data_IF_458281162649
#
_entry.id   IF_458281162649
#
_cell.length_a   1.000
_cell.length_b   1.000
_cell.length_c   1.000
_cell.angle_alpha   90.00
_cell.angle_beta   90.00
_cell.angle_gamma   90.00
#
_symmetry.space_group_name_H-M   'P 1'
#
loop_
_entity.id
_entity.type
_entity.pdbx_description
1 polymer ?
#
# COMPACT_ATOMS: atom_id res chain seq x y z
N UNK A 1 -19.62 -0.15 12.77
CA UNK A 1 -18.05 -0.72 13.67
C UNK A 1 -19.06 -0.39 15.33
N UNK A 2 -18.86 -1.81 16.18
CA UNK A 2 -18.93 -1.55 17.12
C UNK A 2 -17.97 -0.25 17.88
N UNK A 3 -17.85 0.74 18.60
CA UNK A 3 -17.24 2.00 18.86
C UNK A 3 -16.76 2.88 17.89
N UNK A 4 -17.63 2.95 16.92
CA UNK A 4 -16.99 3.91 15.85
C UNK A 4 -17.98 5.30 16.34
N UNK A 5 -17.05 6.07 16.54
CA UNK A 5 -17.93 7.17 17.32
C UNK A 5 -18.23 7.54 18.51
N UNK A 6 -17.09 6.52 19.23
CA UNK A 6 -17.19 6.66 20.77
C UNK A 6 -16.22 7.53 20.97
N UNK A 7 -16.05 8.12 22.37
CA UNK A 7 -14.70 8.77 22.61
C UNK A 7 -13.54 7.74 23.04
N UNK A 8 -12.07 8.23 23.15
CA UNK A 8 -11.32 7.38 23.73
C UNK A 8 -10.35 7.00 22.78
N UNK A 9 -10.07 5.31 23.36
CA UNK A 9 -9.15 4.56 22.25
C UNK A 9 -9.88 3.60 21.54
N UNK A 10 -11.33 3.29 21.90
CA UNK A 10 -12.23 2.52 21.33
C UNK A 10 -12.97 3.08 20.40
N UNK A 11 -13.13 3.92 20.04
CA UNK A 11 -13.81 5.33 18.81
C UNK A 11 -12.54 5.56 17.47
N UNK A 12 -11.46 6.09 18.42
CA UNK A 12 -10.35 5.84 17.85
C UNK A 12 -10.14 4.02 16.95
N UNK A 13 -9.08 3.27 17.60
CA UNK A 13 -9.47 2.16 17.01
C UNK A 13 -10.54 1.45 15.81
N UNK A 14 -11.82 1.99 15.98
CA UNK A 14 -13.11 1.75 15.13
C UNK A 14 -12.82 2.49 14.16
N UNK A 15 -12.36 3.55 14.58
CA UNK A 15 -12.15 4.62 12.81
C UNK A 15 -11.28 4.28 12.14
N UNK A 16 -10.02 3.89 12.65
CA UNK A 16 -8.53 3.71 12.17
C UNK A 16 -8.72 2.27 11.02
N UNK A 17 -9.49 1.34 12.28
CA UNK A 17 -9.57 -0.08 11.67
C UNK A 17 -10.49 -0.24 10.26
N UNK A 18 -12.07 0.83 10.09
CA UNK A 18 -12.60 0.91 8.91
C UNK A 18 -12.06 1.76 8.01
N UNK A 19 -11.67 2.80 8.19
CA UNK A 19 -11.24 3.58 7.21
C UNK A 19 -9.89 3.73 6.75
N UNK A 20 -8.89 2.93 7.62
CA UNK A 20 -7.54 2.62 6.86
C UNK A 20 -6.85 1.89 6.63
N UNK A 21 -7.43 0.69 7.82
CA UNK A 21 -6.63 -0.61 6.85
C UNK A 21 -7.94 -1.67 6.53
N UNK A 22 -9.17 -1.45 6.99
CA UNK A 22 -10.51 -1.74 6.12
C UNK A 22 -10.79 -1.45 5.00
N UNK A 23 -10.53 0.06 4.15
CA UNK A 23 -10.37 0.57 2.88
C UNK A 23 -9.31 -0.08 2.40
N UNK A 24 -8.58 0.20 2.40
CA UNK A 24 -6.85 -0.24 2.11
C UNK A 24 -7.27 -1.97 1.30
N UNK A 25 -7.94 -3.05 2.57
CA UNK A 25 -8.12 -4.07 2.25
C UNK A 25 -9.50 -4.22 1.42
N UNK A 26 -10.58 -3.83 1.21
CA UNK A 26 -11.43 -3.67 0.27
C UNK A 26 -10.76 -3.30 -0.67
N UNK A 27 -9.98 -2.13 -1.26
CA UNK A 27 -9.11 -1.64 -2.52
C UNK A 27 -8.45 -3.02 -2.87
N UNK A 28 -7.58 -3.55 -2.04
CA UNK A 28 -6.74 -4.42 -2.62
C UNK A 28 -7.58 -5.48 -3.02
N UNK A 29 -8.74 -6.24 -3.00
CA UNK A 29 -9.55 -7.46 -3.49
C UNK A 29 -10.86 -6.59 -4.51
N UNK A 30 -10.87 -5.61 -5.07
CA UNK A 30 -11.43 -5.00 -6.25
C UNK A 30 -11.60 -6.38 -6.87
N UNK A 31 -12.23 -7.20 -7.53
CA UNK A 31 -12.41 -8.26 -8.70
C UNK A 31 -12.16 -8.02 -9.93
N UNK A 32 -11.06 -7.14 -9.99
CA UNK A 32 -10.66 -6.54 -11.55
C UNK A 32 -9.16 -5.90 -11.07
N UNK A 33 -8.16 -5.80 -11.95
CA UNK A 33 -7.42 -5.20 -12.12
C UNK A 33 -7.39 -3.81 -11.58
N UNK A 34 -6.38 -3.21 -10.65
CA UNK A 34 -6.38 -2.05 -10.29
C UNK A 34 -4.96 -1.47 -10.54
N UNK A 35 -4.72 0.07 -11.15
CA UNK A 35 -3.75 0.65 -11.06
C UNK A 35 -3.70 2.14 -10.87
N UNK A 36 -2.15 2.51 -9.87
CA UNK A 36 -1.95 4.15 -9.42
C UNK A 36 -0.77 4.59 -10.24
N UNK A 37 -1.62 5.95 -10.41
CA UNK A 37 -0.08 6.71 -10.85
C UNK A 37 0.44 7.51 -9.61
N UNK A 38 1.54 7.95 -9.39
CA UNK A 38 2.10 8.02 -8.42
C UNK A 38 3.08 9.84 -8.82
N UNK A 39 3.52 10.62 -7.96
CA UNK A 39 4.14 11.48 -7.88
C UNK A 39 4.27 12.47 -7.19
N UNK A 40 5.70 12.66 -7.14
CA UNK A 40 6.36 13.86 -5.50
C UNK A 40 6.08 12.69 -4.60
N UNK A 41 5.88 12.94 -3.23
CA UNK A 41 6.14 12.70 -1.89
C UNK A 41 4.61 11.60 -1.66
N UNK A 42 5.21 10.72 -1.38
CA UNK A 42 3.93 9.66 -0.64
C UNK A 42 4.43 9.16 0.85
N UNK A 43 3.80 10.09 1.52
CA UNK A 43 4.62 10.04 2.59
C UNK A 43 3.22 9.19 4.02
N UNK A 44 3.52 8.45 4.44
CA UNK A 44 2.74 7.51 5.80
C UNK A 44 1.50 7.00 5.06
N UNK A 45 0.10 7.79 5.85
CA UNK A 45 -0.95 7.50 5.02
C UNK A 45 -1.19 7.44 3.47
N UNK A 46 -0.28 8.13 2.60
CA UNK A 46 0.11 8.77 1.31
C UNK A 46 0.77 6.65 0.82
N UNK A 47 1.13 5.68 1.46
CA UNK A 47 1.71 4.50 1.46
C UNK A 47 -0.16 3.68 1.72
N UNK A 48 -0.29 3.84 2.41
CA UNK A 48 -1.92 3.45 2.23
C UNK A 48 -2.89 3.44 0.74
N UNK A 49 -2.65 4.56 0.21
CA UNK A 49 -3.51 4.90 -0.47
C UNK A 49 -2.67 4.36 -1.76
N UNK A 50 -1.61 3.65 -1.64
CA UNK A 50 -0.82 3.18 -3.08
C UNK A 50 -0.92 1.71 -3.02
N UNK A 51 -0.43 0.96 -1.77
CA UNK A 51 0.23 -0.24 -1.96
C UNK A 51 -0.57 -0.90 -2.05
N UNK A 52 -2.49 -1.32 -2.05
CA UNK A 52 -3.42 -1.50 -2.17
C UNK A 52 -4.00 -2.02 -3.80
N UNK A 53 -2.79 -1.56 -4.64
CA UNK A 53 -3.14 -1.37 -6.14
C UNK A 53 -2.57 -2.42 -6.47
N UNK A 54 -2.98 -2.75 -7.81
CA UNK A 54 -2.06 -4.70 -8.37
C UNK A 54 -1.12 -3.84 -9.17
N UNK A 55 -0.72 -2.63 -9.88
CA UNK A 55 0.28 -2.31 -10.39
C UNK A 55 0.33 -0.23 -10.04
N UNK A 56 1.82 -0.69 -9.49
CA UNK A 56 2.20 0.72 -9.09
C UNK A 56 3.57 1.59 -10.73
N UNK A 57 2.69 2.79 -11.09
CA UNK A 57 3.45 3.31 -12.24
C UNK A 57 3.85 4.60 -11.75
N UNK A 58 4.87 5.39 -11.01
CA UNK A 58 5.89 6.16 -10.90
C UNK A 58 6.80 7.15 -11.63
N UNK A 59 6.63 8.16 -10.98
CA UNK A 59 7.59 9.14 -11.96
C UNK A 59 8.53 9.23 -10.85
N UNK A 60 10.06 9.64 -12.05
CA UNK A 60 11.11 9.51 -11.56
C UNK A 60 11.71 10.90 -10.18
N UNK A 61 10.71 11.49 -9.60
CA UNK A 61 10.33 12.47 -8.81
C UNK A 61 10.12 11.78 -7.44
N UNK A 62 9.29 10.32 -7.76
CA UNK A 62 8.45 10.24 -6.94
C UNK A 62 9.36 9.68 -5.84
N UNK A 63 8.36 9.88 -4.49
CA UNK A 63 9.55 9.61 -3.22
C UNK A 63 8.52 9.18 -2.43
N UNK A 64 8.86 7.64 -1.49
CA UNK A 64 8.37 7.63 -0.62
C UNK A 64 9.00 7.07 0.90
N UNK A 65 8.19 7.55 1.82
CA UNK A 65 9.05 7.78 3.49
C UNK A 65 7.80 7.06 4.08
N UNK A 66 7.75 6.31 5.72
CA UNK A 66 7.34 6.08 6.38
C UNK A 66 7.53 7.15 7.92
N UNK A 67 7.81 7.80 7.93
CA UNK A 67 8.83 8.30 8.92
C UNK A 67 7.27 8.49 10.47
N UNK A 68 6.55 8.07 10.75
CA UNK A 68 5.94 7.65 11.75
C UNK A 68 6.01 7.11 13.00
N UNK A 69 6.84 6.35 13.04
CA UNK A 69 8.01 6.07 14.06
C UNK A 69 8.48 7.20 15.16
N UNK A 70 8.71 8.65 14.63
CA UNK A 70 9.01 9.41 14.94
C UNK A 70 7.98 9.78 15.88
N UNK A 71 6.64 9.73 15.74
CA UNK A 71 5.42 9.83 16.42
C UNK A 71 5.46 8.45 17.51
N UNK A 72 6.12 7.65 17.05
CA UNK A 72 5.60 6.63 18.63
C UNK A 72 4.73 5.35 18.07
N UNK A 73 4.79 5.67 16.86
CA UNK A 73 3.51 4.38 16.29
C UNK A 73 4.94 3.86 15.44
N UNK A 74 4.53 2.53 15.21
CA UNK A 74 4.93 1.38 14.19
C UNK A 74 5.40 1.50 13.15
N UNK A 75 4.15 2.00 12.62
CA UNK A 75 4.10 2.53 10.73
C UNK A 75 2.48 2.77 10.71
N UNK A 76 1.82 3.21 9.31
CA UNK A 76 0.87 3.12 8.93
C UNK A 76 0.14 1.98 8.96
N UNK A 77 -1.17 2.13 8.95
CA UNK A 77 -2.08 1.15 9.65
C UNK A 77 -2.55 -0.45 8.64
N UNK A 78 -2.39 0.16 7.23
CA UNK A 78 -2.21 -0.90 6.09
C UNK A 78 -0.53 -1.09 6.37
N UNK A 79 -0.05 -1.83 7.25
CA UNK A 79 1.10 -2.10 7.58
C UNK A 79 1.84 -3.32 5.89
N UNK A 80 2.25 -2.61 5.38
CA UNK A 80 2.44 -3.66 3.66
C UNK A 80 3.97 -3.31 3.66
N UNK A 81 4.74 -2.98 4.41
CA UNK A 81 6.31 -3.02 4.27
C UNK A 81 6.91 -3.79 3.76
N UNK A 82 7.47 -4.89 4.74
CA UNK A 82 7.78 -5.85 4.36
C UNK A 82 7.34 -6.74 3.15
N UNK A 83 6.28 -6.84 2.73
CA UNK A 83 5.97 -7.36 1.61
C UNK A 83 6.16 -6.54 0.36
N UNK A 84 6.29 -5.00 0.53
CA UNK A 84 6.34 -4.05 -0.39
C UNK A 84 8.26 -4.24 -0.76
N UNK A 85 8.73 -3.85 0.48
CA UNK A 85 10.63 -3.19 0.61
C UNK A 85 11.25 -4.37 1.11
N UNK A 86 10.57 -5.89 1.59
CA UNK A 86 11.17 -6.98 2.14
C UNK A 86 12.19 -6.17 3.45
N UNK A 87 11.99 -7.74 4.61
CA UNK A 87 12.31 -7.24 5.60
C UNK A 87 13.12 -6.76 6.15
N UNK A 88 14.42 -6.01 5.83
CA UNK A 88 15.66 -5.44 6.19
C UNK A 88 14.98 -3.87 5.80
N UNK A 89 14.79 -3.46 4.73
CA UNK A 89 14.51 -2.29 3.96
C UNK A 89 13.48 -1.75 4.84
N UNK A 90 12.44 -2.87 4.82
CA UNK A 90 11.20 -2.18 5.38
C UNK A 90 11.87 -1.52 7.31
N UNK A 91 12.26 -2.12 7.64
CA UNK A 91 13.05 -1.46 8.91
C UNK A 91 14.02 -0.23 9.30
N UNK A 92 14.81 -0.80 7.85
CA UNK A 92 15.56 0.45 7.55
C UNK A 92 14.73 1.96 7.27
N UNK A 93 13.79 1.86 6.58
CA UNK A 93 12.87 2.53 6.61
C UNK A 93 11.86 3.59 7.68
N UNK A 94 11.85 2.31 8.20
CA UNK A 94 10.84 2.54 9.30
C UNK A 94 11.81 3.29 10.56
N UNK A 95 12.78 2.91 11.03
CA UNK A 95 14.12 3.36 11.57
C UNK A 95 14.40 4.44 11.49
N UNK A 96 14.88 4.84 10.15
CA UNK A 96 15.39 6.12 9.97
C UNK A 96 14.42 7.69 8.87
N UNK A 97 13.55 6.76 8.95
CA UNK A 97 12.01 7.79 7.90
C UNK A 97 12.47 8.04 7.05
N UNK A 98 13.74 8.05 6.31
CA UNK A 98 14.15 8.09 4.79
C UNK A 98 13.42 7.92 3.74
N UNK A 99 13.38 8.80 3.16
CA UNK A 99 12.41 8.47 1.94
C UNK A 99 13.09 7.31 0.59
N UNK A 100 12.62 6.33 0.06
CA UNK A 100 13.25 5.86 -0.85
C UNK A 100 12.92 6.35 -2.21
N UNK A 101 13.73 6.59 -3.05
CA UNK A 101 13.30 6.86 -4.20
C UNK A 101 12.56 5.97 -5.41
N UNK A 102 11.65 6.26 -6.49
CA UNK A 102 11.19 5.77 -7.60
C UNK A 102 12.08 4.30 -7.89
N UNK A 103 12.96 5.14 -8.36
CA UNK A 103 14.04 3.78 -9.09
C UNK A 103 14.55 2.65 -7.52
N UNK A 104 14.68 3.02 -6.94
CA UNK A 104 15.18 1.93 -5.59
C UNK A 104 13.89 1.05 -5.56
N UNK A 105 12.63 1.35 -5.05
CA UNK A 105 11.34 1.47 -4.96
C UNK A 105 10.97 -0.23 -6.46
N UNK A 106 11.33 0.32 -7.49
CA UNK A 106 11.31 -0.69 -8.45
C UNK A 106 12.17 -1.65 -8.68
N UNK A 107 14.12 -1.45 -8.09
CA UNK A 107 14.45 -2.42 -7.86
C UNK A 107 14.04 -3.28 -6.59
N UNK A 108 13.12 -2.98 -5.91
CA UNK A 108 12.66 -3.95 -4.73
C UNK A 108 11.40 -4.56 -5.19
N UNK A 109 10.81 -4.08 -6.52
CA UNK A 109 9.44 -4.52 -6.69
C UNK A 109 8.34 -4.10 -6.25
N UNK A 110 8.68 -2.96 -5.09
CA UNK A 110 7.27 -2.27 -5.22
C UNK A 110 6.49 -1.59 -6.57
N UNK A 111 7.45 -0.44 -7.03
CA UNK A 111 6.86 0.08 -8.12
C UNK A 111 6.83 -0.89 -9.52
N UNK A 112 6.30 -1.22 -10.15
CA UNK A 112 6.31 -2.22 -12.02
C UNK A 112 6.98 -1.12 -12.52
N UNK A 113 6.82 0.15 -12.59
CA UNK A 113 7.53 1.15 -13.91
C UNK A 113 7.61 2.45 -13.54
N UNK A 114 9.11 2.99 -13.74
CA UNK A 114 9.60 4.45 -13.52
C UNK A 114 9.51 4.89 -14.70
N UNK A 115 8.78 6.06 -14.88
CA UNK A 115 8.72 7.14 -16.11
C UNK A 115 8.82 8.20 -15.83
N UNK A 116 9.33 9.67 -16.98
CA UNK A 116 9.05 11.36 -16.42
C UNK A 116 7.80 11.51 -15.87
N UNK A 117 7.59 12.56 -15.54
CA UNK A 117 6.50 13.13 -14.66
C UNK A 117 5.14 13.34 -15.65
N UNK A 118 5.72 13.72 -17.07
CA UNK A 118 5.21 14.07 -18.21
C UNK A 118 4.58 12.85 -19.11
N UNK A 119 5.71 11.78 -18.84
CA UNK A 119 5.24 10.50 -19.49
C UNK A 119 3.90 9.56 -18.83
N UNK A 120 3.96 9.97 -17.40
CA UNK A 120 3.14 9.01 -16.41
C UNK A 120 1.70 8.86 -16.52
N UNK A 121 0.93 9.79 -16.99
CA UNK A 121 -0.57 9.38 -17.39
C UNK A 121 -0.76 8.59 -18.74
N UNK A 122 0.15 8.89 -19.80
CA UNK A 122 -0.38 8.48 -20.90
C UNK A 122 0.52 6.79 -20.80
N UNK A 123 1.87 6.69 -20.48
CA UNK A 123 2.08 5.67 -20.01
C UNK A 123 0.67 4.86 -19.04
N UNK A 124 0.90 5.09 -17.97
CA UNK A 124 -0.19 4.54 -17.21
C UNK A 124 -1.61 3.97 -18.19
N UNK A 125 -1.93 4.71 -18.54
CA UNK A 125 -3.14 4.58 -19.51
C UNK A 125 -3.75 3.76 -20.97
N UNK A 126 -2.08 3.69 -21.10
CA UNK A 126 -1.63 2.90 -22.37
C UNK A 126 -1.52 1.19 -22.03
N UNK A 127 -1.21 1.27 -20.74
CA UNK A 127 -0.88 -0.18 -19.97
C UNK A 127 -2.43 -0.87 -19.48
N UNK A 128 -3.32 0.15 -18.63
CA UNK A 128 -4.76 -0.09 -18.36
C UNK A 128 -5.43 -0.43 -19.52
N UNK A 129 -5.35 0.53 -21.12
CA UNK A 129 -5.70 -0.28 -22.23
C UNK A 129 -5.85 -1.65 -22.59
N UNK A 130 -4.36 -1.91 -22.55
CA UNK A 130 -3.78 -3.55 -22.64
C UNK A 130 -4.09 -4.36 -21.79
N UNK A 131 -4.18 -4.10 -20.76
CA UNK A 131 -4.78 -4.61 -19.58
C UNK A 131 -6.16 -5.11 -20.10
N UNK A 132 -6.67 -4.05 -19.91
CA UNK A 132 -8.20 -4.28 -20.41
C UNK A 132 -9.11 -4.82 -21.30
N UNK A 133 -7.99 -5.12 -22.37
CA UNK A 133 -8.04 -6.36 -23.49
C UNK A 133 -8.42 -7.83 -23.76
N UNK A 134 -7.52 -8.12 -22.79
CA UNK A 134 -7.46 -9.25 -22.32
C UNK A 134 -8.87 -9.52 -21.42
N UNK A 135 -9.45 -11.12 -21.25
CA UNK A 135 -10.77 -11.76 -20.93
C UNK A 135 -10.63 -11.43 -19.34
N UNK A 136 -12.01 -10.70 -18.66
CA UNK A 136 -12.00 -9.97 -17.63
C UNK A 136 -12.05 -11.03 -16.46
N UNK A 137 -12.81 -12.44 -16.78
CA UNK A 137 -12.42 -14.02 -16.00
C UNK A 137 -11.32 -13.66 -15.35
N UNK A 138 -10.36 -14.02 -16.68
CA UNK A 138 -9.00 -14.54 -16.59
C UNK A 138 -8.13 -13.42 -15.71
N UNK A 139 -7.77 -12.57 -15.61
CA UNK A 139 -7.64 -10.73 -14.85
C UNK A 139 -8.03 -11.79 -13.40
N UNK A 140 -9.73 -11.77 -13.39
CA UNK A 140 -10.09 -11.50 -11.96
C UNK A 140 -9.40 -13.02 -11.06
N UNK A 141 -9.78 -14.12 -11.75
CA UNK A 141 -9.00 -15.23 -11.25
C UNK A 141 -7.19 -15.11 -11.30
N UNK A 142 -6.26 -14.65 -12.09
CA UNK A 142 -5.41 -14.39 -11.83
C UNK A 142 -4.78 -13.19 -11.13
N UNK A 143 -5.43 -12.30 -10.34
CA UNK A 143 -5.67 -11.72 -9.39
C UNK A 143 -6.27 -12.14 -7.98
N UNK A 144 -6.56 -13.01 -8.11
CA UNK A 144 -7.21 -13.56 -6.74
C UNK A 144 -6.22 -14.55 -6.69
N UNK A 145 -5.53 -15.52 -7.51
CA UNK A 145 -4.55 -16.20 -6.86
C UNK A 145 -3.49 -15.83 -6.73
N UNK A 146 -2.86 -14.73 -7.20
CA UNK A 146 -2.04 -14.20 -6.36
C UNK A 146 -2.08 -13.84 -4.77
N UNK A 147 -3.81 -12.70 -4.80
CA UNK A 147 -3.91 -12.11 -3.13
C UNK A 147 -4.34 -13.70 -2.30
N UNK A 148 -4.56 -14.75 -3.31
CA UNK A 148 -4.63 -15.57 -2.44
C UNK A 148 -3.22 -16.20 -1.64
N UNK A 149 -2.66 -16.24 -2.54
CA UNK A 149 -1.02 -16.90 -1.76
C UNK A 149 -0.53 -16.25 -0.77
N UNK A 150 -0.47 -14.47 -1.31
CA UNK A 150 -0.26 -13.84 -0.26
C UNK A 150 -1.31 -13.87 1.42
N UNK A 151 -2.25 -13.80 0.96
CA UNK A 151 -3.52 -14.09 2.23
C UNK A 151 -2.62 -15.74 3.37
N UNK A 152 -2.73 -16.84 2.13
CA UNK A 152 -1.80 -18.17 2.59
C UNK A 152 -0.56 -17.93 3.18
N UNK A 153 0.15 -16.66 2.58
CA UNK A 153 1.38 -16.67 3.99
C UNK A 153 1.05 -15.52 5.17
N UNK A 154 0.36 -15.07 5.37
CA UNK A 154 -0.13 -14.58 6.60
C UNK A 154 -0.29 -12.94 6.11
N UNK A 155 -0.74 -12.57 5.43
CA UNK A 155 -0.70 -11.10 4.94
C UNK A 155 -1.82 -10.09 6.05
N UNK A 156 -2.92 -10.72 6.14
CA UNK A 156 -3.94 -10.45 6.78
C UNK A 156 -3.83 -10.35 8.31
N UNK A 157 -3.78 -11.60 8.73
CA UNK A 157 -3.20 -11.43 10.04
C UNK A 157 -2.01 -11.06 10.78
N UNK A 158 -1.23 -10.86 9.47
CA UNK A 158 -0.09 -9.13 9.81
C UNK A 158 -0.54 -8.32 10.06
N UNK A 159 -0.81 -7.54 9.00
CA UNK A 159 -1.73 -6.10 8.85
C UNK A 159 -2.49 -5.96 10.22
N UNK A 160 -3.12 -6.73 11.02
CA UNK A 160 -3.87 -7.02 11.97
C UNK A 160 -3.02 -7.03 13.76
N UNK A 161 -1.97 -7.48 13.21
CA UNK A 161 -1.56 -7.67 14.59
C UNK A 161 -0.23 -5.95 14.28
N UNK A 162 0.15 -5.71 13.26
CA UNK A 162 0.48 -4.21 13.51
C UNK A 162 -0.67 -3.23 13.37
N UNK A 163 -1.63 -3.12 13.31
CA UNK A 163 -2.52 -2.52 13.98
C UNK A 163 -3.12 -2.61 14.66
N UNK A 164 -2.92 -3.54 15.85
CA UNK A 164 -2.85 -3.91 17.17
C UNK A 164 -1.16 -3.38 18.09
N UNK A 165 -0.24 -2.97 17.30
CA UNK A 165 0.79 -2.51 17.92
C UNK A 165 0.80 -1.08 17.43
N UNK A 166 0.23 -0.72 16.44
CA UNK A 166 0.00 1.26 16.19
C UNK A 166 -0.70 1.51 17.40
N UNK A 167 -2.04 0.71 17.82
CA UNK A 167 -2.51 1.72 19.14
C UNK A 167 -2.21 1.13 20.35
N UNK A 168 -1.25 1.09 20.55
CA UNK A 168 -0.43 1.02 21.52
C UNK A 168 0.57 2.27 21.68
N UNK A 169 0.92 2.78 20.42
CA UNK A 169 1.50 3.90 20.32
C UNK A 169 0.90 5.16 20.35
N UNK A 170 -0.74 5.60 20.80
CA UNK A 170 -1.47 6.01 20.51
C UNK A 170 -1.94 6.37 22.12
#
# INVERSE_FOLDING_TARGET
>A
WAGFGQPGIEGHWAFEEELYLGLCWRWRNIPKPTMVEVQGRVIAGGLMLVWPFDIIVASEDARFSDPVVAFGVNGVEYFGHPWEVGVRKAKEMLFTGEALTAEECKALGMVNHVVSREELKEFTMKMAKHIARQPMLGLKLAKQSVNQMQDAQGLWPSLQAAMSLQHMGH
#
